data_IF_022749269954
#
_entry.id   IF_022749269954
#
_cell.length_a   1.000
_cell.length_b   1.000
_cell.length_c   1.000
_cell.angle_alpha   90.00
_cell.angle_beta   90.00
_cell.angle_gamma   90.00
#
_symmetry.space_group_name_H-M   'P 1'
#
loop_
_entity.id
_entity.type
_entity.pdbx_description
1 polymer ?
#
# COMPACT_ATOMS: atom_id res chain seq x y z
N UNK A 1 -12.14 -3.33 10.18
CA UNK A 1 -12.57 -2.57 8.98
C UNK A 1 -11.09 -2.25 7.58
N UNK A 2 -11.51 -2.05 6.70
CA UNK A 2 -10.30 -1.34 5.79
C UNK A 2 -10.39 0.35 5.55
N UNK A 3 -9.43 0.80 5.97
CA UNK A 3 -9.26 2.27 5.57
C UNK A 3 -8.14 2.65 4.56
N UNK A 4 -8.66 3.75 3.50
CA UNK A 4 -7.53 4.03 2.78
C UNK A 4 -7.23 5.65 3.12
N UNK A 5 -6.42 6.05 3.52
CA UNK A 5 -5.50 7.40 4.07
C UNK A 5 -4.57 7.47 3.12
N UNK A 6 -5.12 9.31 2.47
CA UNK A 6 -4.22 9.51 2.40
C UNK A 6 -3.52 11.10 3.17
N UNK A 7 -2.41 10.64 3.35
CA UNK A 7 -1.40 12.15 3.84
C UNK A 7 -1.02 13.14 2.74
N UNK A 8 -1.07 14.27 2.62
CA UNK A 8 -0.60 15.26 1.67
C UNK A 8 0.64 15.91 2.58
N UNK A 9 1.74 15.75 2.06
CA UNK A 9 2.69 17.20 2.84
C UNK A 9 1.97 18.40 2.28
N UNK A 10 2.01 19.57 3.22
CA UNK A 10 2.10 20.99 2.73
C UNK A 10 2.99 21.82 1.69
N UNK A 11 3.23 20.90 0.66
CA UNK A 11 4.28 21.38 -0.43
C UNK A 11 5.14 21.24 -0.97
N UNK A 12 6.01 20.55 1.02
CA UNK A 12 7.08 20.15 0.79
C UNK A 12 7.28 18.59 0.03
N UNK A 13 8.37 18.22 -0.27
CA UNK A 13 8.93 16.79 -0.57
C UNK A 13 8.69 15.99 0.67
N UNK A 14 8.15 14.63 0.91
CA UNK A 14 8.29 14.22 2.21
C UNK A 14 9.61 13.70 2.24
N UNK A 15 10.29 13.35 1.81
CA UNK A 15 11.75 12.93 1.86
C UNK A 15 12.33 12.72 0.44
N UNK A 16 14.00 12.68 0.44
CA UNK A 16 14.93 13.58 -0.54
C UNK A 16 15.85 11.91 -0.42
N UNK A 17 15.86 10.67 0.56
CA UNK A 17 16.65 9.97 0.31
C UNK A 17 15.70 8.49 0.19
N UNK A 18 16.44 7.54 -0.09
CA UNK A 18 15.84 6.43 0.49
C UNK A 18 16.02 6.00 1.85
N UNK A 19 16.66 6.53 2.42
CA UNK A 19 17.07 6.01 3.90
C UNK A 19 15.88 7.36 4.72
N UNK A 20 15.33 8.57 3.64
CA UNK A 20 14.23 9.00 4.63
C UNK A 20 13.28 8.90 3.89
N UNK A 21 12.85 8.18 3.11
CA UNK A 21 11.66 7.72 2.51
C UNK A 21 11.25 6.26 3.56
N UNK A 22 12.69 5.11 4.19
CA UNK A 22 12.40 4.65 4.80
C UNK A 22 11.94 4.55 6.36
N UNK A 23 13.24 5.78 6.80
CA UNK A 23 12.43 6.32 8.19
C UNK A 23 11.01 6.88 8.42
N UNK A 24 11.19 7.26 7.54
CA UNK A 24 9.08 7.91 7.54
C UNK A 24 8.34 6.60 7.56
N UNK A 25 8.66 5.91 6.77
CA UNK A 25 7.19 4.37 6.81
C UNK A 25 8.02 3.42 7.82
N UNK A 26 8.93 3.62 8.34
CA UNK A 26 9.15 2.76 9.77
C UNK A 26 8.57 3.61 10.70
N UNK A 27 8.50 4.44 11.05
CA UNK A 27 7.41 5.64 12.01
C UNK A 27 6.03 5.31 11.85
N UNK A 28 5.52 5.77 10.41
CA UNK A 28 4.24 5.84 10.56
C UNK A 28 3.58 4.86 10.51
N UNK A 29 4.24 3.32 10.20
CA UNK A 29 4.31 2.13 10.41
C UNK A 29 4.00 1.45 12.10
N UNK A 30 5.17 2.09 13.02
CA UNK A 30 5.03 2.19 14.18
C UNK A 30 3.69 2.98 15.09
N UNK A 31 3.75 4.05 14.32
CA UNK A 31 2.36 4.79 15.24
C UNK A 31 0.74 3.98 14.57
N UNK A 32 0.86 3.49 13.74
CA UNK A 32 -0.19 2.41 13.07
C UNK A 32 -0.51 1.45 13.86
N UNK A 33 0.65 0.41 14.60
CA UNK A 33 0.70 -0.61 15.74
C UNK A 33 0.43 -0.05 16.70
N UNK A 34 0.81 1.31 17.07
CA UNK A 34 0.40 1.52 19.04
C UNK A 34 -0.72 2.03 18.83
N UNK A 35 -1.95 2.56 17.61
CA UNK A 35 -2.94 1.99 17.36
C UNK A 35 -3.61 1.30 17.37
N UNK A 36 -2.97 -0.26 17.36
CA UNK A 36 -3.95 -1.22 16.99
C UNK A 36 -3.86 -1.46 15.79
N UNK A 37 -3.33 -0.64 15.03
CA UNK A 37 -3.88 -0.35 13.04
C UNK A 37 -2.97 -1.09 12.53
N UNK A 38 -3.20 -2.06 11.63
CA UNK A 38 -2.14 -2.96 10.66
C UNK A 38 -2.18 -1.98 9.10
N UNK A 39 -0.65 -2.05 8.58
CA UNK A 39 -0.63 -1.03 7.07
C UNK A 39 -0.34 -2.52 6.39
N UNK A 40 -1.62 -2.74 5.42
CA UNK A 40 -1.52 -3.67 4.64
C UNK A 40 -1.43 -3.46 3.60
N UNK A 41 -1.02 -2.27 2.67
CA UNK A 41 -0.16 -1.55 1.47
C UNK A 41 -0.08 -0.05 1.75
N UNK A 42 0.79 0.19 0.84
CA UNK A 42 1.08 1.89 0.84
C UNK A 42 1.98 1.99 -0.67
N UNK A 43 1.86 3.22 -0.82
CA UNK A 43 2.42 4.02 -2.10
C UNK A 43 3.03 5.63 -1.41
N UNK A 44 4.27 5.60 -1.02
CA UNK A 44 5.00 7.07 -1.12
C UNK A 44 5.45 7.35 -2.04
N UNK A 45 4.84 8.64 -2.39
CA UNK A 45 4.91 9.40 -3.50
C UNK A 45 5.94 10.54 -3.18
N UNK A 46 6.80 11.52 -4.13
CA UNK A 46 7.63 12.93 -3.44
C UNK A 46 7.11 13.35 -2.34
N UNK A 47 5.69 13.71 -2.21
CA UNK A 47 4.65 14.33 -1.83
C UNK A 47 3.24 13.99 -1.01
N UNK A 48 3.61 12.55 -0.93
CA UNK A 48 2.01 12.18 -0.49
C UNK A 48 2.67 10.64 -0.17
N UNK A 49 1.87 9.87 1.30
CA UNK A 49 1.66 8.66 1.29
C UNK A 49 0.33 8.13 1.42
N UNK A 50 0.10 7.59 0.54
CA UNK A 50 -1.29 6.73 0.33
C UNK A 50 -0.63 5.20 1.03
N UNK A 51 -1.73 4.96 2.18
CA UNK A 51 -1.80 3.76 2.83
C UNK A 51 -3.42 3.03 2.98
N UNK A 52 -3.31 2.00 2.32
CA UNK A 52 -4.34 0.67 2.58
C UNK A 52 -4.43 0.33 4.05
N UNK A 53 -4.96 0.78 5.12
CA UNK A 53 -4.71 -0.22 6.83
C UNK A 53 -5.89 -0.55 7.16
N UNK A 54 -5.70 -2.06 7.86
CA UNK A 54 -6.91 -2.53 8.50
C UNK A 54 -6.78 -1.41 10.34
N UNK A 55 -8.10 -1.66 10.71
CA UNK A 55 -8.55 -0.83 11.73
C UNK A 55 -9.22 -1.70 12.14
N UNK A 56 -9.58 -2.18 13.56
CA UNK A 56 -10.80 -2.70 14.35
C UNK A 56 -11.71 -2.15 14.91
N UNK A 57 -11.71 -0.97 14.46
CA UNK A 57 -12.75 0.43 14.84
C UNK A 57 -13.03 1.57 13.98
N UNK A 58 -13.71 2.07 14.00
CA UNK A 58 -14.17 2.97 12.95
C UNK A 58 -13.30 4.31 12.98
N UNK A 59 -12.22 4.94 11.74
CA UNK A 59 -11.46 6.19 12.30
C UNK A 59 -12.19 7.33 11.86
N UNK A 60 -11.72 8.91 11.98
CA UNK A 60 -12.24 9.98 11.74
C UNK A 60 -11.42 10.27 10.03
N UNK A 61 -10.54 9.89 10.07
CA UNK A 61 -9.23 9.83 8.92
C UNK A 61 -9.25 8.87 8.17
N UNK A 62 -9.18 9.07 6.86
CA UNK A 62 -9.82 8.38 5.81
C UNK A 62 -11.00 7.63 5.58
N UNK A 63 -11.12 7.15 4.32
CA UNK A 63 -12.59 6.72 3.42
C UNK A 63 -12.16 4.80 3.76
N UNK A 64 -13.67 4.54 4.55
CA UNK A 64 -13.57 2.83 4.51
C UNK A 64 -13.42 1.97 3.03
N UNK A 65 -13.22 1.20 3.00
CA UNK A 65 -13.05 1.02 1.41
C UNK A 65 -13.90 0.05 1.51
N UNK A 66 -15.02 -0.13 0.79
CA UNK A 66 -16.12 -1.25 0.57
C UNK A 66 -15.44 -2.40 -0.04
N UNK A 67 -15.94 -4.10 0.21
CA UNK A 67 -15.29 -5.04 -0.12
C UNK A 67 -14.85 -4.87 -1.41
N UNK A 68 -15.88 -4.35 -2.15
CA UNK A 68 -15.78 -5.06 -3.91
C UNK A 68 -14.89 -3.88 -4.28
N UNK A 69 -14.32 -3.08 -3.76
CA UNK A 69 -13.23 -1.70 -4.08
C UNK A 69 -11.37 -2.35 -3.55
N UNK A 70 -11.39 -3.35 -2.76
CA UNK A 70 -10.45 -3.67 -2.04
C UNK A 70 -9.47 -3.83 -3.62
N UNK A 71 -9.63 -5.22 -4.32
CA UNK A 71 -8.69 -5.67 -5.21
C UNK A 71 -8.33 -4.77 -6.08
N UNK A 72 -9.30 -3.78 -6.75
CA UNK A 72 -8.99 -2.53 -7.65
C UNK A 72 -7.81 -1.37 -7.24
N UNK A 73 -7.98 -1.50 -5.57
CA UNK A 73 -7.40 -0.73 -5.14
C UNK A 73 -5.91 -0.83 -4.57
N UNK A 74 -5.81 -2.28 -4.38
CA UNK A 74 -4.27 -3.07 -4.29
C UNK A 74 -3.88 -3.37 -5.89
N UNK A 75 -4.84 -3.57 -6.91
CA UNK A 75 -3.95 -3.48 -8.19
C UNK A 75 -3.50 -2.33 -8.72
N UNK A 76 -4.25 -0.73 -8.10
CA UNK A 76 -3.82 0.02 -8.25
C UNK A 76 -2.55 0.82 -7.86
N UNK A 77 -2.12 0.42 -6.19
CA UNK A 77 -0.63 0.55 -5.40
C UNK A 77 0.28 -0.37 -6.22
N UNK A 78 -0.11 -1.37 -6.55
CA UNK A 78 0.49 -2.17 -7.64
C UNK A 78 0.99 -1.64 -8.83
N UNK A 79 0.46 -1.28 -9.25
CA UNK A 79 0.64 -0.76 -10.80
C UNK A 79 1.08 0.52 -10.99
N UNK A 80 1.20 1.33 -9.76
CA UNK A 80 2.19 2.52 -9.30
C UNK A 80 3.42 2.00 -8.75
N UNK A 81 3.81 0.67 -8.41
CA UNK A 81 4.88 0.56 -7.57
C UNK A 81 5.99 0.28 -8.83
N UNK A 82 5.26 0.15 -10.16
CA UNK A 82 6.21 0.50 -11.17
C UNK A 82 6.89 1.44 -11.54
N UNK A 83 6.03 2.54 -11.26
CA UNK A 83 6.66 3.93 -11.28
C UNK A 83 7.66 4.34 -10.18
N UNK A 84 6.85 3.81 -8.91
CA UNK A 84 7.50 4.41 -7.76
C UNK A 84 7.97 3.38 -6.91
N UNK A 85 9.30 3.40 -6.49
CA UNK A 85 10.02 2.11 -6.08
C UNK A 85 9.59 1.71 -4.66
N UNK A 86 9.08 2.52 -3.84
CA UNK A 86 8.09 2.95 -2.43
C UNK A 86 6.77 2.29 -2.35
N UNK A 87 6.15 1.18 -2.41
CA UNK A 87 5.13 0.96 -2.73
C UNK A 87 4.97 -0.73 -2.19
N UNK A 88 4.43 -0.95 -1.28
CA UNK A 88 4.33 -2.44 -0.37
C UNK A 88 4.36 -3.63 -1.65
N UNK A 89 3.55 -3.41 -2.37
CA UNK A 89 3.64 -4.57 -2.95
C UNK A 89 4.35 -4.56 -3.86
N UNK A 90 4.99 -3.37 -5.05
CA UNK A 90 6.25 -3.57 -5.53
C UNK A 90 7.43 -3.90 -4.79
N UNK A 91 7.98 -3.28 -3.78
CA UNK A 91 9.21 -3.97 -2.38
C UNK A 91 8.95 -5.35 -2.54
N UNK A 92 7.50 -5.92 -2.07
CA UNK A 92 7.82 -7.56 -1.77
C UNK A 92 7.97 -8.25 -3.16
N UNK A 93 7.67 -7.96 -4.29
CA UNK A 93 7.72 -8.32 -5.43
C UNK A 93 9.34 -8.57 -6.21
N UNK A 94 10.19 -7.61 -5.60
CA UNK A 94 11.26 -6.94 -5.79
C UNK A 94 12.53 -7.53 -4.68
N UNK A 95 11.84 -8.03 -3.74
CA UNK A 95 12.76 -8.29 -2.01
C UNK A 95 13.58 -7.46 -1.95
N UNK A 96 12.19 -5.88 -1.43
CA UNK A 96 12.80 -5.21 -1.11
C UNK A 96 12.12 -5.32 0.74
N UNK A 97 12.53 -4.36 1.39
CA UNK A 97 12.32 -4.23 2.94
C UNK A 97 10.45 -4.00 3.44
N UNK A 98 9.75 -4.09 2.23
CA UNK A 98 8.05 -4.14 2.48
C UNK A 98 7.64 -4.16 3.68
N UNK A 99 7.25 -2.89 4.27
CA UNK A 99 6.75 -2.82 5.41
C UNK A 99 5.12 -3.08 5.64
N UNK A 100 4.48 -3.39 4.43
CA UNK A 100 3.36 -3.96 4.37
C UNK A 100 3.37 -5.45 4.97
N UNK A 101 1.90 -5.65 5.23
CA UNK A 101 1.28 -6.86 6.16
C UNK A 101 1.28 -7.65 5.07
N UNK A 102 0.67 -7.14 3.44
CA UNK A 102 0.07 -7.93 2.75
C UNK A 102 1.39 -8.76 1.84
N UNK A 103 1.34 -10.29 1.38
CA UNK A 103 1.81 -11.25 1.29
C UNK A 103 2.62 -12.15 2.63
N UNK A 104 2.51 -11.60 4.06
CA UNK A 104 3.06 -12.15 5.09
C UNK A 104 2.44 -13.00 5.81
N UNK A 105 2.51 -14.36 6.03
CA UNK A 105 1.83 -15.60 6.22
C UNK A 105 0.52 -15.39 7.12
N UNK A 106 -0.25 -16.06 6.91
CA UNK A 106 -1.55 -15.72 8.05
C UNK A 106 -2.26 -14.56 8.31
N UNK A 107 -2.02 -13.65 6.77
CA UNK A 107 -3.16 -12.51 7.07
C UNK A 107 -4.79 -12.93 6.93
N UNK A 108 -5.09 -13.18 7.69
CA UNK A 108 -6.91 -13.12 7.16
C UNK A 108 -7.69 -11.76 7.21
N UNK A 109 -6.67 -10.63 7.27
CA UNK A 109 -6.76 -9.53 7.09
C UNK A 109 -7.54 -8.86 6.10
N UNK A 110 -7.74 -9.59 5.06
CA UNK A 110 -8.09 -9.22 3.73
C UNK A 110 -9.22 -9.99 3.31
N UNK A 111 -10.34 -9.62 2.58
CA UNK A 111 -11.66 -10.10 2.48
C UNK A 111 -11.45 -11.65 1.26
N UNK A 112 -10.63 -11.31 0.72
CA UNK A 112 -10.04 -11.99 -0.67
C UNK A 112 -9.17 -13.29 -0.48
N UNK A 113 -8.82 -14.34 -0.76
CA UNK A 113 -7.50 -15.15 -0.90
C UNK A 113 -6.33 -14.99 -0.94
N UNK A 114 -5.07 -14.71 -0.85
CA UNK A 114 -3.66 -14.53 -1.27
C UNK A 114 -3.87 -14.41 -2.82
N UNK A 115 -3.81 -15.74 -3.49
CA UNK A 115 -4.04 -15.96 -4.50
C UNK A 115 -4.97 -15.04 -5.44
N UNK A 116 -6.06 -14.49 -5.04
CA UNK A 116 -6.79 -13.87 -5.61
C UNK A 116 -6.38 -12.28 -6.40
N UNK A 117 -5.83 -12.04 -4.78
CA UNK A 117 -4.87 -10.53 -4.39
C UNK A 117 -3.76 -10.64 -5.54
N UNK A 118 -2.84 -11.61 -5.51
CA UNK A 118 -1.72 -11.93 -6.47
C UNK A 118 -1.92 -11.79 -8.01
N UNK A 119 -3.21 -12.84 -8.75
CA UNK A 119 -4.32 -12.72 -9.73
C UNK A 119 -4.49 -10.88 -10.08
N UNK A 120 -5.26 -10.30 -8.96
CA UNK A 120 -5.61 -9.16 -9.54
C UNK A 120 -4.13 -7.94 -9.90
N UNK A 121 -3.30 -8.29 -8.90
CA UNK A 121 -2.32 -7.32 -9.43
C UNK A 121 -1.38 -7.91 -10.23
N UNK A 122 -1.25 -8.75 -10.98
CA UNK A 122 -0.87 -9.41 -11.94
C UNK A 122 -1.32 -9.13 -13.32
N UNK A 123 -2.76 -9.21 -13.45
CA UNK A 123 -3.69 -8.87 -14.38
C UNK A 123 -3.50 -7.34 -14.71
N UNK A 124 -3.38 -6.58 -13.46
CA UNK A 124 -3.05 -5.08 -13.94
C UNK A 124 -1.61 -4.67 -14.30
N UNK A 125 -1.03 -5.59 -14.18
CA UNK A 125 0.80 -5.49 -14.60
C UNK A 125 0.33 -5.79 -16.22
N UNK A 126 -0.06 -6.58 -16.74
CA UNK A 126 0.22 -7.14 -18.03
C UNK A 126 -0.69 -6.61 -18.97
N UNK A 127 -1.79 -5.52 -18.60
CA UNK A 127 -1.85 -4.24 -19.47
C UNK A 127 -0.92 -3.54 -20.28
N UNK A 128 0.44 -3.73 -19.99
CA UNK A 128 1.24 -3.18 -20.90
C UNK A 128 1.85 -3.90 -21.60
N UNK A 129 1.37 -5.18 -21.87
CA UNK A 129 2.42 -6.10 -22.66
C UNK A 129 2.30 -6.09 -24.28
N UNK A 130 1.01 -5.42 -24.45
CA UNK A 130 0.48 -5.24 -25.58
C UNK A 130 0.43 -3.94 -26.59
N UNK A 131 0.70 -2.80 -25.70
CA UNK A 131 0.86 -1.45 -26.77
C UNK A 131 2.50 -0.86 -26.40
N UNK A 132 3.14 -1.24 -27.38
CA UNK A 132 4.04 -0.68 -27.80
C UNK A 132 4.19 -0.14 -29.43
N UNK A 133 4.63 1.09 -29.57
CA UNK A 133 4.32 0.88 -31.03
C UNK A 133 4.87 0.39 -32.33
#
# INVERSE_FOLDING_TARGET
MLYYITHRGTGTRLYRSRRDAALLLTRYKTELEAGGQILIDYLLLPTSLEALIFCPFPIKEGSEVPHHLVLDLLAHLARMGSLWPFSGTWELYNGGPAFAELGKSGSELLPYPLSVIIDAKRDSATVRGDQAP
#
